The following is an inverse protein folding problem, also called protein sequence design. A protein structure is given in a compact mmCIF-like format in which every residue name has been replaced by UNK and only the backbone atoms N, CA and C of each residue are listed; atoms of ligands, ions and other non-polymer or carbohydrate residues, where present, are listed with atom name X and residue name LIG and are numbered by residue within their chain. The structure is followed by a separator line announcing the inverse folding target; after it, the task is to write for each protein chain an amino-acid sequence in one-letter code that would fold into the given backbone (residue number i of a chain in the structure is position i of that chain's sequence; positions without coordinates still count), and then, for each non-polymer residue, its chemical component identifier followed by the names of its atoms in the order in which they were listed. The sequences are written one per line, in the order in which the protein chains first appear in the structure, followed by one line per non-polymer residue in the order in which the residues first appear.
data_IF_858998100357
#
_entry.id   IF_858998100357
#
_cell.length_a   1.000
_cell.length_b   1.000
_cell.length_c   1.000
_cell.angle_alpha   90.00
_cell.angle_beta   90.00
_cell.angle_gamma   90.00
#
_symmetry.space_group_name_H-M   'P 1'
#
loop_
_entity.id
_entity.type
_entity.pdbx_description
1 polymer ?
#
# COMPACT_ATOMS: atom_id res chain seq x y z
N UNK A 1 5.26 -21.69 10.96
CA UNK A 1 5.08 -20.24 11.18
C UNK A 1 6.35 -18.99 10.62
N UNK A 2 5.51 -18.68 9.80
CA UNK A 2 6.56 -17.22 8.85
C UNK A 2 6.09 -16.36 9.97
N UNK A 3 7.36 -16.02 10.53
CA UNK A 3 7.76 -15.01 11.27
C UNK A 3 6.81 -13.69 10.68
N UNK A 4 6.56 -12.80 11.68
CA UNK A 4 5.51 -11.74 11.56
C UNK A 4 6.26 -10.99 10.38
N UNK A 5 4.91 -10.33 9.69
CA UNK A 5 5.69 -9.45 8.63
C UNK A 5 6.52 -8.23 9.06
N UNK A 6 7.63 -8.22 8.16
CA UNK A 6 8.31 -7.10 8.56
C UNK A 6 7.56 -5.85 7.27
N UNK A 7 7.21 -4.61 7.80
CA UNK A 7 7.55 -3.37 7.01
C UNK A 7 8.37 -2.58 7.12
N UNK A 8 9.66 -3.19 7.38
CA UNK A 8 10.72 -2.46 7.40
C UNK A 8 11.00 -1.82 6.06
N UNK A 9 11.16 -0.45 5.47
CA UNK A 9 11.48 0.36 4.62
C UNK A 9 12.85 0.45 4.54
N UNK A 10 13.37 -0.41 2.86
CA UNK A 10 14.88 -0.57 3.21
C UNK A 10 15.22 0.59 2.04
N UNK A 11 14.02 1.61 1.46
CA UNK A 11 14.67 2.54 0.47
C UNK A 11 13.38 3.32 0.80
N UNK A 12 13.87 4.69 0.73
CA UNK A 12 12.70 6.12 0.81
C UNK A 12 12.66 6.39 -0.74
N UNK A 13 11.17 6.46 -1.47
CA UNK A 13 11.48 7.29 -2.37
C UNK A 13 11.29 9.19 -2.14
N UNK A 14 12.51 9.70 -3.02
CA UNK A 14 12.61 11.00 -2.87
C UNK A 14 11.90 11.55 -4.24
N UNK A 15 11.19 12.56 -3.36
CA UNK A 15 10.80 13.27 -4.07
C UNK A 15 11.04 14.67 -5.01
N UNK A 16 10.86 14.68 -6.16
CA UNK A 16 12.05 15.87 -7.16
C UNK A 16 11.12 16.55 -7.46
N UNK A 17 11.65 17.82 -7.92
CA UNK A 17 10.73 18.67 -8.67
C UNK A 17 11.34 19.44 -10.05
N UNK A 18 11.51 18.87 -10.92
CA UNK A 18 11.79 18.79 -12.10
C UNK A 18 11.32 20.63 -13.02
N UNK A 19 12.16 21.30 -13.50
CA UNK A 19 11.87 22.57 -14.09
C UNK A 19 10.77 22.25 -14.91
N UNK A 20 10.93 20.80 -15.44
CA UNK A 20 9.46 20.63 -16.46
C UNK A 20 9.15 19.78 -15.99
N UNK A 21 7.67 19.44 -16.15
CA UNK A 21 7.31 17.87 -15.67
C UNK A 21 6.93 17.46 -14.19
N UNK A 22 6.06 18.52 -13.21
CA UNK A 22 5.64 17.52 -12.85
C UNK A 22 6.33 17.06 -11.35
N UNK A 23 5.57 16.07 -10.56
CA UNK A 23 6.34 15.50 -9.26
C UNK A 23 6.93 14.26 -10.01
N UNK A 24 8.02 14.37 -9.80
CA UNK A 24 8.79 13.13 -9.77
C UNK A 24 9.07 12.05 -8.82
N UNK A 25 9.31 10.92 -8.41
CA UNK A 25 9.68 9.81 -7.32
C UNK A 25 10.35 8.95 -7.79
N UNK A 26 11.89 9.28 -7.36
CA UNK A 26 12.80 8.58 -7.35
C UNK A 26 12.89 7.43 -6.50
N UNK A 27 13.30 6.10 -6.72
CA UNK A 27 13.11 4.84 -5.97
C UNK A 27 11.49 4.51 -5.95
N UNK A 28 11.16 2.99 -5.82
CA UNK A 28 9.66 2.97 -5.24
C UNK A 28 10.06 1.82 -4.51
N UNK A 29 9.57 1.44 -3.53
CA UNK A 29 9.50 0.46 -2.00
C UNK A 29 7.89 0.16 -2.62
N UNK A 30 7.63 -0.86 -2.37
CA UNK A 30 6.15 -1.81 -2.93
C UNK A 30 5.64 -2.74 -1.69
N UNK A 31 5.36 -2.99 -0.63
CA UNK A 31 4.89 -4.09 0.26
C UNK A 31 3.60 -4.71 -0.49
N UNK A 32 3.55 -5.97 -1.01
CA UNK A 32 2.53 -6.83 -1.63
C UNK A 32 2.27 -7.29 -0.71
N UNK A 33 0.73 -7.93 -0.17
CA UNK A 33 -0.15 -8.77 0.69
C UNK A 33 -0.59 -9.03 -0.31
N UNK A 34 -0.25 -10.55 -0.27
CA UNK A 34 -0.77 -12.03 -0.55
C UNK A 34 -1.38 -12.69 -0.04
N UNK A 35 -3.18 -13.11 -0.31
CA UNK A 35 -3.75 -13.48 0.52
C UNK A 35 -3.51 -15.55 0.12
N UNK A 36 -3.56 -16.02 1.54
CA UNK A 36 -3.09 -17.27 1.16
C UNK A 36 -4.82 -18.35 0.13
N UNK A 37 -5.90 -18.01 0.12
CA UNK A 37 -6.37 -18.60 -0.79
C UNK A 37 -6.76 -17.39 -1.54
N UNK A 38 -7.18 -17.55 -3.38
CA UNK A 38 -7.26 -17.48 -4.34
C UNK A 38 -8.39 -16.31 -3.95
N UNK A 39 -8.38 -14.46 -3.94
CA UNK A 39 -9.21 -13.69 -4.25
C UNK A 39 -9.56 -13.01 -5.90
N UNK A 40 -10.66 -12.75 -6.46
CA UNK A 40 -10.55 -11.97 -7.33
C UNK A 40 -10.34 -10.47 -7.25
N UNK A 41 -10.00 -9.44 -7.99
CA UNK A 41 -9.94 -7.74 -7.49
C UNK A 41 -10.90 -7.33 -6.84
N UNK A 42 -11.46 -7.95 -7.03
CA UNK A 42 -13.33 -6.82 -6.45
C UNK A 42 -13.58 -7.63 -5.08
N UNK A 43 -13.20 -8.68 -4.43
CA UNK A 43 -13.37 -9.14 -3.44
C UNK A 43 -12.22 -8.25 -2.53
N UNK A 44 -10.78 -8.43 -2.81
CA UNK A 44 -9.95 -7.03 -2.36
C UNK A 44 -10.52 -5.85 -2.38
N UNK A 45 -10.94 -5.46 -3.03
CA UNK A 45 -11.11 -4.11 -2.85
C UNK A 45 -12.66 -3.91 -2.16
N UNK A 46 -13.59 -4.66 -2.19
CA UNK A 46 -14.79 -4.43 -1.12
C UNK A 46 -13.92 -4.84 0.21
N UNK A 47 -12.94 -5.88 0.57
CA UNK A 47 -12.30 -5.77 1.37
C UNK A 47 -11.56 -4.50 2.32
N UNK A 48 -10.75 -4.06 1.21
CA UNK A 48 -9.77 -3.00 1.83
C UNK A 48 -10.92 -1.78 2.06
N UNK A 49 -11.78 -1.50 0.72
CA UNK A 49 -13.25 -0.49 1.51
C UNK A 49 -13.44 -0.26 2.35
N UNK A 50 -14.19 -1.60 3.01
CA UNK A 50 -14.74 -2.00 4.08
C UNK A 50 -13.75 -1.49 5.14
N UNK A 51 -12.18 -1.89 5.17
CA UNK A 51 -11.10 -1.41 6.01
C UNK A 51 -11.33 0.02 6.45
N UNK A 52 -11.33 0.38 5.02
CA UNK A 52 -11.05 2.56 4.78
C UNK A 52 -12.00 2.81 5.84
N UNK A 53 -13.59 2.31 5.55
CA UNK A 53 -14.69 3.34 5.74
C UNK A 53 -14.50 2.68 7.00
N UNK A 54 -14.51 1.85 8.08
CA UNK A 54 -14.49 1.91 9.33
C UNK A 54 -13.57 2.23 10.02
N UNK A 55 -12.11 2.32 9.79
CA UNK A 55 -11.10 2.35 10.41
C UNK A 55 -10.83 3.89 10.51
N UNK A 56 -9.83 4.35 11.29
CA UNK A 56 -9.44 5.60 11.12
C UNK A 56 -8.56 6.45 9.81
N UNK A 57 -9.30 6.64 9.01
CA UNK A 57 -8.81 6.56 7.56
C UNK A 57 -9.63 7.48 6.81
N UNK A 58 -8.82 8.73 6.24
CA UNK A 58 -8.82 9.47 5.31
C UNK A 58 -8.56 8.96 3.71
N UNK A 59 -9.47 9.01 2.91
CA UNK A 59 -8.83 8.09 1.78
C UNK A 59 -9.78 8.76 0.55
N UNK A 60 -8.77 8.69 -0.69
CA UNK A 60 -9.53 9.10 -2.22
C UNK A 60 -9.32 8.78 -3.06
N UNK A 61 -10.13 7.87 -3.20
CA UNK A 61 -9.98 7.39 -4.90
C UNK A 61 -9.54 8.00 -6.03
N UNK A 62 -9.29 7.10 -7.26
CA UNK A 62 -8.62 7.89 -8.61
C UNK A 62 -9.97 6.97 -9.80
N UNK A 63 -10.51 8.00 -9.70
CA UNK A 63 -11.55 7.84 -10.77
C UNK A 63 -11.06 7.39 -12.19
N UNK A 64 -11.33 6.59 -12.82
CA UNK A 64 -10.77 5.83 -14.46
C UNK A 64 -9.90 5.08 -14.66
N UNK A 65 -9.50 4.54 -13.75
CA UNK A 65 -8.07 4.16 -13.89
C UNK A 65 -8.49 2.60 -14.12
N UNK A 66 -7.81 1.60 -14.39
CA UNK A 66 -7.97 0.00 -15.17
C UNK A 66 -8.01 -0.70 -13.72
N UNK A 67 -7.89 -0.35 -12.49
CA UNK A 67 -7.71 -1.00 -11.14
C UNK A 67 -7.84 -0.06 -10.27
N UNK A 68 -8.20 -0.43 -8.90
CA UNK A 68 -8.69 -0.15 -7.75
C UNK A 68 -7.49 0.75 -7.59
N UNK A 69 -7.20 2.21 -7.33
CA UNK A 69 -6.29 2.77 -6.33
C UNK A 69 -6.54 3.81 -5.37
N UNK A 70 -6.11 3.79 -4.20
CA UNK A 70 -6.71 4.83 -3.05
C UNK A 70 -5.39 5.36 -2.54
N UNK A 71 -5.10 6.96 -2.30
CA UNK A 71 -4.79 7.36 -1.32
C UNK A 71 -4.74 7.44 -0.74
N UNK A 72 -4.19 7.18 0.73
CA UNK A 72 -4.58 6.70 2.05
C UNK A 72 -4.40 7.37 2.49
N UNK A 73 -4.70 8.10 4.17
CA UNK A 73 -4.54 8.98 5.26
C UNK A 73 -4.82 8.11 6.47
N UNK A 74 -3.89 7.39 6.80
CA UNK A 74 -3.88 7.24 8.70
C UNK A 74 -4.18 8.20 9.63
N UNK A 75 -5.59 8.49 10.39
CA UNK A 75 -5.43 9.53 11.30
C UNK A 75 -4.55 9.41 12.45
N UNK A 76 -4.29 8.06 12.83
CA UNK A 76 -3.61 7.21 14.04
C UNK A 76 -2.48 7.40 13.68
N UNK A 77 -1.64 7.20 12.86
CA UNK A 77 -0.17 7.25 13.19
C UNK A 77 0.03 8.45 11.89
N UNK A 78 -0.75 8.96 11.71
CA UNK A 78 -0.47 10.15 10.49
C UNK A 78 0.31 10.05 9.40
N UNK A 79 0.19 8.40 8.94
CA UNK A 79 1.33 8.32 7.70
C UNK A 79 0.51 8.45 6.21
N UNK A 80 0.61 8.42 5.21
CA UNK A 80 0.11 8.80 3.98
C UNK A 80 0.87 7.66 3.08
N UNK A 81 0.24 6.69 2.11
CA UNK A 81 0.27 5.90 1.17
C UNK A 81 -0.35 6.00 0.71
N UNK A 82 0.00 4.86 -0.67
CA UNK A 82 -1.20 4.78 -1.87
C UNK A 82 -1.18 3.33 -1.81
N UNK A 83 -2.44 2.68 -2.01
CA UNK A 83 -2.90 1.12 -1.61
C UNK A 83 -3.53 1.18 -3.40
N UNK A 84 -2.99 -0.01 -3.66
CA UNK A 84 -3.47 -0.61 -4.98
C UNK A 84 -4.06 -2.05 -5.43
N UNK A 85 -4.80 -2.67 -5.95
CA UNK A 85 -5.42 -3.89 -6.42
C UNK A 85 -5.06 -4.45 -7.70
N UNK A 86 -4.31 -5.80 -7.61
CA UNK A 86 -4.22 -6.06 -8.73
C UNK A 86 -3.44 -7.38 -8.92
N UNK A 87 -4.18 -8.07 -9.88
CA UNK A 87 -3.51 -9.79 -9.60
C UNK A 87 -3.80 -10.45 -8.50
N UNK A 88 -4.95 -10.29 -7.83
CA UNK A 88 -5.42 -11.15 -6.12
C UNK A 88 -4.38 -10.58 -5.43
N UNK A 89 -3.88 -9.35 -5.12
CA UNK A 89 -3.13 -8.57 -4.39
C UNK A 89 -3.07 -7.36 -4.21
N UNK A 90 -3.20 -6.89 -2.81
CA UNK A 90 -2.93 -5.42 -2.28
C UNK A 90 -1.85 -4.87 -2.62
N UNK A 91 -1.26 -3.95 -2.70
CA UNK A 91 0.02 -3.39 -2.95
C UNK A 91 0.08 -1.66 -2.00
N UNK A 92 0.78 -1.96 -1.25
CA UNK A 92 1.42 -0.79 -0.71
C UNK A 92 2.45 0.16 -1.21
N UNK A 93 2.91 1.25 -2.17
CA UNK A 93 3.16 1.94 -2.12
C UNK A 93 3.83 2.65 -1.30
N UNK A 94 5.00 2.97 -1.02
CA UNK A 94 5.44 3.64 0.29
C UNK A 94 5.82 5.06 -0.58
N UNK A 95 5.12 6.24 -0.03
CA UNK A 95 5.86 7.61 -0.26
C UNK A 95 7.09 8.36 1.07
N UNK A 96 7.48 9.20 0.44
CA UNK A 96 8.51 9.41 0.90
C UNK A 96 8.27 9.55 2.84
N UNK A 97 7.14 10.36 3.41
CA UNK A 97 6.82 10.46 4.43
C UNK A 97 5.84 9.40 4.88
N UNK A 98 6.08 7.77 4.42
CA UNK A 98 5.04 6.78 4.55
C UNK A 98 6.12 6.19 6.18
N UNK A 99 5.73 5.92 6.96
CA UNK A 99 6.35 5.06 8.29
C UNK A 99 5.66 3.91 8.03
N UNK A 100 6.57 3.17 8.72
CA UNK A 100 6.41 1.41 8.94
C UNK A 100 5.07 1.01 9.58
N UNK A 101 4.70 1.96 10.81
CA UNK A 101 3.77 1.79 11.50
C UNK A 101 2.48 1.98 10.90
N UNK A 102 1.93 3.14 9.96
CA UNK A 102 0.78 2.96 8.95
C UNK A 102 0.69 1.89 8.01
N UNK A 103 1.93 1.54 7.48
CA UNK A 103 1.62 -0.01 6.80
C UNK A 103 1.48 -1.29 7.49
N UNK A 104 2.12 -1.43 8.93
CA UNK A 104 1.58 -2.46 9.99
C UNK A 104 0.27 -2.13 10.39
N UNK A 105 -0.23 -1.32 10.67
CA UNK A 105 -1.81 -0.64 11.13
C UNK A 105 -2.75 -0.79 9.73
N UNK A 106 -2.38 -0.67 9.03
CA UNK A 106 -3.83 -1.43 7.36
C UNK A 106 -3.71 -2.80 7.09
N UNK A 107 -2.12 -3.21 7.67
CA UNK A 107 -2.73 -4.67 7.46
C UNK A 107 -3.09 -5.55 8.53
N UNK A 108 -2.81 -5.21 9.88
CA UNK A 108 -3.42 -5.85 10.69
C UNK A 108 -5.17 -5.87 10.56
N UNK A 109 -5.52 -4.58 10.50
CA UNK A 109 -6.37 -4.09 10.21
C UNK A 109 -7.44 -4.94 8.69
N UNK A 110 -6.70 -5.32 7.63
CA UNK A 110 -7.40 -6.34 7.00
C UNK A 110 -6.91 -7.59 7.41
N UNK A 111 -5.89 -8.02 7.85
CA UNK A 111 -5.87 -9.54 8.63
C UNK A 111 -6.82 -9.61 9.55
N UNK A 112 -7.23 -8.80 10.51
CA UNK A 112 -8.27 -8.90 11.48
C UNK A 112 -9.71 -9.08 10.85
N UNK A 113 -10.27 -8.55 9.18
CA UNK A 113 -11.51 -8.44 8.45
C UNK A 113 -11.22 -9.66 7.90
N UNK A 114 -10.05 -10.49 7.48
CA UNK A 114 -10.24 -11.55 6.24
C UNK A 114 -9.93 -12.89 7.33
N UNK A 115 -10.97 -14.21 6.61
CA UNK A 115 -10.64 -15.10 7.02
C UNK A 115 -9.43 -15.63 5.47
N UNK A 116 -7.95 -15.92 6.88
CA UNK A 116 -6.82 -16.64 6.03
C UNK A 116 -5.76 -15.88 6.36
N UNK A 117 -4.63 -17.06 6.16
CA UNK A 117 -3.29 -16.40 6.09
C UNK A 117 -2.78 -15.57 4.66
N UNK A 118 -2.29 -14.42 5.40
CA UNK A 118 -1.58 -13.46 4.37
C UNK A 118 -0.18 -13.43 4.61
N UNK A 119 0.42 -13.57 2.97
CA UNK A 119 1.96 -13.79 2.84
C UNK A 119 2.34 -12.02 2.48
N UNK A 120 3.37 -11.49 3.19
CA UNK A 120 3.98 -10.10 2.66
C UNK A 120 5.42 -10.49 1.95
N UNK A 121 5.17 -9.51 1.18
CA UNK A 121 6.46 -8.97 -0.01
C UNK A 121 6.59 -8.02 0.18
N UNK A 122 8.17 -7.56 0.22
CA UNK A 122 8.65 -5.89 -0.18
C UNK A 122 9.60 -6.31 -1.11
N UNK A 123 9.04 -5.46 -2.12
CA UNK A 123 9.78 -4.69 -3.74
C UNK A 123 10.32 -3.53 -3.65
N UNK A 124 11.52 -3.59 -4.12
CA UNK A 124 12.44 -2.55 -4.62
C UNK A 124 12.85 -2.09 -5.84
N UNK A 125 12.60 -1.17 -6.81
CA UNK A 125 12.97 -0.70 -7.56
C UNK A 125 14.07 0.27 -7.66
N UNK A 126 15.11 0.26 -7.99
CA UNK A 126 16.08 1.36 -8.01
C UNK A 126 15.63 2.01 -9.13
N UNK A 127 15.72 3.51 -9.15
CA UNK A 127 15.21 4.01 -10.41
C UNK A 127 17.06 4.63 -10.96
N UNK A 128 17.60 3.36 -12.03
CA UNK A 128 18.91 4.11 -12.86
C UNK A 128 18.55 5.60 -12.97
N UNK A 129 19.56 6.02 -12.79
CA UNK A 129 20.32 7.75 -13.15
C UNK A 129 20.50 7.78 -14.17
N UNK A 130 19.75 7.85 -15.20
CA UNK A 130 20.38 8.56 -16.30
C UNK A 130 20.95 9.95 -16.55
#
# INVERSE_FOLDING_TARGET
MAGDPSFAIPQRPERTYPYSGGVEYEGETVFRLVPAADRTDADLDDLVLTVLESGPYRYGDFLNLPMPLYLVRDEETRDVFRLSIRNGEIRLHVLPDTESAGLRAIYDRIADRSDGDWRVACETVESEKS
#
